data_IF_495162873472
#
_entry.id   IF_495162873472
#
_cell.length_a   1.000
_cell.length_b   1.000
_cell.length_c   1.000
_cell.angle_alpha   90.00
_cell.angle_beta   90.00
_cell.angle_gamma   90.00
#
_symmetry.space_group_name_H-M   'P 1'
#
loop_
_entity.id
_entity.type
_entity.pdbx_description
1 polymer ?
#
# COMPACT_ATOMS: atom_id res chain seq x y z
N UNK A 1 17.40 4.14 4.14
CA UNK A 1 16.52 3.80 3.30
C UNK A 1 15.54 4.83 3.18
N UNK A 2 15.18 5.32 1.50
CA UNK A 2 14.58 6.20 1.21
C UNK A 2 13.34 6.30 0.28
N UNK A 3 12.02 6.50 0.72
CA UNK A 3 11.42 6.21 -0.71
C UNK A 3 11.55 7.62 -1.72
N UNK A 4 11.71 6.98 -2.48
CA UNK A 4 11.71 7.94 -3.71
C UNK A 4 10.36 8.39 -4.62
N UNK A 5 9.63 7.38 -4.46
CA UNK A 5 8.16 7.62 -5.61
C UNK A 5 7.35 6.52 -4.97
N UNK A 6 5.84 7.11 -4.93
CA UNK A 6 4.69 5.78 -5.40
C UNK A 6 3.70 6.74 -6.41
N UNK A 7 3.67 5.78 -7.67
CA UNK A 7 3.22 6.21 -8.62
C UNK A 7 2.39 4.77 -9.48
N UNK A 8 1.58 5.10 -10.26
CA UNK A 8 1.02 3.89 -11.07
C UNK A 8 1.83 3.36 -11.60
N UNK A 9 1.65 2.20 -11.76
CA UNK A 9 2.79 0.65 -12.01
C UNK A 9 2.60 0.60 -13.76
N UNK A 10 3.87 0.41 -14.18
CA UNK A 10 4.11 0.29 -15.14
C UNK A 10 3.74 -1.31 -15.66
N UNK A 11 3.62 -2.32 -14.29
CA UNK A 11 2.87 -3.36 -14.60
C UNK A 11 1.07 -3.59 -14.87
N UNK A 12 0.49 -3.92 -15.98
CA UNK A 12 -0.30 -3.89 -16.37
C UNK A 12 -1.85 -4.26 -15.28
N UNK A 13 -1.16 -5.41 -14.31
CA UNK A 13 -1.81 -6.23 -13.41
C UNK A 13 -1.85 -5.79 -12.04
N UNK A 14 -1.00 -4.53 -12.07
CA UNK A 14 -0.40 -3.66 -10.91
C UNK A 14 -0.99 -2.56 -10.70
N UNK A 15 -1.92 -2.05 -9.81
CA UNK A 15 -2.53 -0.82 -9.58
C UNK A 15 -1.35 0.63 -9.37
N UNK A 16 -0.03 0.26 -8.58
CA UNK A 16 0.86 1.12 -8.43
C UNK A 16 2.19 0.52 -7.89
N UNK A 17 3.15 1.25 -7.80
CA UNK A 17 4.14 0.90 -7.51
C UNK A 17 5.21 1.95 -6.73
N UNK A 18 6.14 1.38 -6.11
CA UNK A 18 6.85 2.33 -4.85
C UNK A 18 8.39 1.94 -5.35
N UNK A 19 9.41 3.09 -5.14
CA UNK A 19 10.47 3.11 -5.55
C UNK A 19 11.11 3.43 -4.33
N UNK A 20 12.31 2.39 -4.44
CA UNK A 20 13.18 3.23 -3.21
C UNK A 20 14.63 3.27 -2.98
N UNK A 21 15.58 3.72 -2.38
CA UNK A 21 16.75 3.68 -2.45
C UNK A 21 17.43 3.50 -1.41
N UNK A 22 18.25 2.64 -1.65
CA UNK A 22 19.09 1.78 -0.20
C UNK A 22 20.11 2.66 0.00
N UNK A 23 20.94 2.64 1.06
CA UNK A 23 21.75 3.33 1.94
C UNK A 23 23.33 3.19 0.61
N UNK A 24 23.35 2.10 -0.23
CA UNK A 24 24.49 1.72 -1.20
C UNK A 24 24.16 2.32 -2.19
N UNK A 25 23.16 3.22 -2.39
CA UNK A 25 22.73 4.20 -3.36
C UNK A 25 21.64 3.34 -4.76
N UNK A 26 21.58 2.22 -4.03
CA UNK A 26 20.75 0.64 -5.12
C UNK A 26 19.54 1.34 -4.98
N UNK A 27 18.65 1.35 -6.29
CA UNK A 27 17.17 1.15 -5.83
C UNK A 27 16.37 -0.04 -5.72
N UNK A 28 15.25 -0.52 -4.86
CA UNK A 28 14.50 -1.09 -5.81
C UNK A 28 12.89 -0.83 -5.98
N UNK A 29 12.49 -1.31 -6.74
CA UNK A 29 10.69 -1.10 -7.32
C UNK A 29 9.69 -2.56 -6.96
N UNK A 30 8.90 -2.16 -6.29
CA UNK A 30 7.89 -3.11 -6.01
C UNK A 30 6.32 -2.25 -6.14
N UNK A 31 5.72 -3.44 -6.87
CA UNK A 31 4.22 -3.08 -7.62
C UNK A 31 3.74 -3.89 -6.97
N UNK A 32 2.62 -3.41 -6.56
CA UNK A 32 1.12 -3.86 -5.30
C UNK A 32 -0.17 -3.69 -5.69
N UNK A 33 -0.83 -3.89 -5.34
CA UNK A 33 -2.23 -3.69 -5.10
C UNK A 33 -2.71 -4.12 -7.10
N UNK A 34 -3.92 -5.43 -6.91
CA UNK A 34 -4.75 -6.04 -7.69
C UNK A 34 -5.10 -5.02 -8.67
N UNK A 35 -4.81 -5.04 -10.28
CA UNK A 35 -5.84 -4.19 -10.86
C UNK A 35 -7.34 -4.60 -10.93
N UNK A 36 -8.37 -3.81 -10.86
CA UNK A 36 -9.44 -3.72 -11.34
C UNK A 36 -9.94 -4.47 -9.78
N UNK A 37 -9.47 -4.33 -8.74
CA UNK A 37 -9.97 -4.42 -7.34
C UNK A 37 -10.22 -3.41 -6.65
N UNK A 38 -11.39 -3.37 -6.03
CA UNK A 38 -11.51 -1.92 -5.08
C UNK A 38 -10.64 -2.05 -3.21
N UNK A 39 -10.21 -0.92 -3.11
CA UNK A 39 -9.78 -0.84 -2.18
C UNK A 39 -9.91 0.12 -0.65
N UNK A 40 -10.09 -0.22 0.37
CA UNK A 40 -10.12 0.97 1.21
C UNK A 40 -10.26 2.79 0.88
N UNK A 41 -9.38 2.89 -0.11
CA UNK A 41 -9.57 4.43 -0.61
C UNK A 41 -10.61 4.47 -1.01
N UNK A 42 -11.08 3.22 -2.28
CA UNK A 42 -12.23 3.23 -3.26
C UNK A 42 -13.67 3.34 -2.77
N UNK A 43 -13.40 2.40 -1.71
CA UNK A 43 -14.70 2.47 -0.81
C UNK A 43 -15.07 3.05 0.31
N UNK A 44 -13.89 4.27 0.48
CA UNK A 44 -14.19 5.28 1.53
C UNK A 44 -15.33 6.93 0.58
N UNK A 45 -14.78 6.00 -0.25
CA UNK A 45 -15.97 7.61 -1.31
C UNK A 45 -17.13 7.60 -1.15
N UNK A 46 -18.08 5.90 -1.25
CA UNK A 46 -18.77 5.69 -0.58
C UNK A 46 -19.57 5.23 0.26
N UNK A 47 -19.86 4.38 0.66
CA UNK A 47 -20.41 3.36 2.30
C UNK A 47 -19.38 3.22 3.03
N UNK A 48 -18.94 4.37 4.14
CA UNK A 48 -18.15 4.15 4.98
C UNK A 48 -18.33 2.81 6.06
N UNK A 49 -19.61 2.66 6.19
CA UNK A 49 -19.50 1.24 6.94
C UNK A 49 -19.30 0.11 5.99
N UNK A 50 -19.27 0.02 5.00
CA UNK A 50 -18.84 -1.28 3.69
C UNK A 50 -17.34 -1.30 3.97
N UNK A 51 -17.02 -0.14 3.46
CA UNK A 51 -15.54 0.66 3.23
C UNK A 51 -15.15 -0.18 4.87
N UNK A 52 -15.37 0.06 6.20
CA UNK A 52 -14.40 -0.66 7.53
C UNK A 52 -14.98 -2.39 7.63
N UNK A 53 -15.87 -2.29 6.85
CA UNK A 53 -16.03 -3.99 6.54
C UNK A 53 -15.03 -4.61 6.07
N UNK A 54 -15.08 -4.18 4.68
CA UNK A 54 -14.29 -4.86 3.43
C UNK A 54 -12.61 -4.59 3.82
N UNK A 55 -12.47 -3.44 5.14
CA UNK A 55 -11.02 -3.59 5.84
C UNK A 55 -10.93 -4.11 6.53
N UNK A 56 -11.53 -4.66 7.74
CA UNK A 56 -11.45 -5.71 8.25
C UNK A 56 -11.40 -7.13 7.75
N UNK A 57 -12.23 -7.03 6.53
CA UNK A 57 -11.85 -8.57 6.12
C UNK A 57 -10.48 -8.66 5.81
N UNK A 58 -10.45 -7.85 4.63
CA UNK A 58 -8.84 -7.41 4.25
C UNK A 58 -7.78 -8.20 4.98
N UNK A 59 -7.73 -7.23 6.17
CA UNK A 59 -6.81 -7.57 7.41
C UNK A 59 -7.17 -9.02 7.94
N UNK A 60 -8.22 -9.70 8.30
CA UNK A 60 -8.29 -10.83 8.62
C UNK A 60 -7.90 -11.48 7.95
N UNK A 61 -7.31 -11.60 6.81
CA UNK A 61 -7.44 -12.69 5.34
C UNK A 61 -6.08 -12.75 5.19
N UNK A 62 -4.91 -11.36 5.02
CA UNK A 62 -3.83 -11.12 4.92
C UNK A 62 -3.00 -11.30 5.85
N UNK A 63 -3.31 -10.96 7.11
CA UNK A 63 -2.07 -11.11 8.14
C UNK A 63 -1.31 -11.85 8.11
N UNK A 64 -2.15 -13.50 7.77
CA UNK A 64 -1.31 -14.90 7.98
C UNK A 64 -0.51 -15.33 7.38
N UNK A 65 -0.25 -14.86 6.46
CA UNK A 65 0.45 -15.04 4.92
C UNK A 65 1.44 -13.68 4.83
N UNK A 66 0.98 -12.69 5.25
CA UNK A 66 2.00 -11.33 5.14
C UNK A 66 3.00 -10.56 5.93
N UNK A 67 4.15 -10.09 5.16
CA UNK A 67 4.52 -9.54 6.12
C UNK A 67 4.60 -8.04 6.19
N UNK A 68 3.94 -7.35 7.78
CA UNK A 68 3.78 -5.76 7.23
C UNK A 68 4.94 -5.20 7.92
N UNK A 69 5.70 -5.83 8.01
CA UNK A 69 7.18 -4.84 9.09
C UNK A 69 8.00 -4.69 7.68
N UNK A 70 7.71 -4.95 6.52
CA UNK A 70 8.77 -4.88 5.78
C UNK A 70 7.98 -3.84 4.04
N UNK A 71 8.82 -2.42 4.44
CA UNK A 71 8.17 -1.67 3.43
C UNK A 71 8.27 -2.28 2.28
N UNK A 72 9.17 -2.62 2.16
CA UNK A 72 9.44 -2.96 0.10
C UNK A 72 8.59 -3.73 -0.10
N UNK A 73 8.15 -5.02 1.06
CA UNK A 73 7.40 -5.80 0.46
C UNK A 73 5.89 -5.49 -0.18
N UNK A 74 5.20 -6.12 -1.36
CA UNK A 74 4.34 -5.72 -1.58
C UNK A 74 3.24 -5.98 -0.52
N UNK A 75 2.86 -6.64 -0.32
CA UNK A 75 2.17 -7.24 0.99
C UNK A 75 1.78 -5.82 2.19
N UNK A 76 2.74 -4.56 2.39
CA UNK A 76 3.41 -4.36 3.48
C UNK A 76 2.77 -2.70 2.82
N UNK A 77 2.92 -2.61 1.38
CA UNK A 77 2.99 -1.27 0.81
C UNK A 77 1.07 -1.73 0.27
N UNK A 78 0.56 -2.78 -0.04
CA UNK A 78 -1.08 -2.57 0.10
C UNK A 78 -1.52 -2.33 1.25
N UNK A 79 -1.15 -3.14 2.37
CA UNK A 79 -1.86 -3.05 4.08
C UNK A 79 -1.59 -1.36 3.93
N UNK A 80 -0.62 -0.42 4.27
CA UNK A 80 -0.09 1.09 4.64
C UNK A 80 -1.09 1.94 3.73
N UNK A 81 -0.57 1.79 2.27
CA UNK A 81 -1.36 2.44 1.37
C UNK A 81 -2.43 2.24 0.57
N UNK A 82 -2.96 1.22 0.43
CA UNK A 82 -4.17 1.09 -0.42
C UNK A 82 -5.77 0.33 0.81
N UNK A 83 -4.81 -0.28 2.41
CA UNK A 83 -6.10 -0.41 3.24
C UNK A 83 -5.50 0.13 4.50
N UNK A 84 -5.00 1.45 4.68
CA UNK A 84 -5.15 1.80 6.08
C UNK A 84 -6.18 3.17 6.26
N UNK A 85 -5.79 4.33 5.47
CA UNK A 85 -6.69 5.78 5.89
C UNK A 85 -7.32 5.82 4.48
N UNK A 86 -8.40 6.34 4.43
CA UNK A 86 -9.97 7.23 3.58
C UNK A 86 -8.68 7.32 2.16
N UNK A 87 -7.87 8.23 1.92
CA UNK A 87 -7.14 8.76 1.08
C UNK A 87 -5.82 8.17 0.41
N UNK A 88 -5.28 8.01 -0.66
CA UNK A 88 -3.92 7.73 -0.62
C UNK A 88 -2.86 8.69 -0.16
N UNK A 89 -2.96 9.62 -0.26
CA UNK A 89 -2.08 10.63 0.38
C UNK A 89 -1.84 10.60 2.11
N UNK A 90 -3.09 10.77 2.49
CA UNK A 90 -3.03 10.63 3.65
C UNK A 90 -1.95 9.71 4.15
N UNK A 91 -2.79 7.76 3.56
CA UNK A 91 -2.06 6.52 3.76
C UNK A 91 -0.43 6.82 3.22
N UNK A 92 0.34 7.09 2.35
CA UNK A 92 1.48 7.10 1.71
C UNK A 92 2.23 8.08 3.02
N UNK A 93 1.40 9.27 3.61
CA UNK A 93 1.94 10.28 4.46
C UNK A 93 2.06 9.26 5.91
N UNK A 94 1.31 8.82 5.87
CA UNK A 94 1.48 8.01 7.76
C UNK A 94 2.18 6.31 7.26
N UNK A 95 2.43 6.08 5.81
CA UNK A 95 3.51 4.99 5.43
C UNK A 95 4.85 5.68 6.13
N UNK A 96 5.34 6.70 5.07
CA UNK A 96 6.68 7.38 5.49
C UNK A 96 6.94 7.83 6.87
N UNK A 97 5.95 8.03 7.63
CA UNK A 97 6.44 8.34 8.93
C UNK A 97 6.70 7.03 9.64
N UNK A 98 5.81 5.91 9.60
CA UNK A 98 5.36 4.63 10.06
C UNK A 98 7.10 4.23 10.36
N UNK A 99 7.74 3.97 8.82
CA UNK A 99 8.72 3.54 8.22
C UNK A 99 9.90 4.42 8.06
N UNK A 100 9.85 5.54 8.90
CA UNK A 100 10.79 6.27 8.71
C UNK A 100 11.38 6.81 7.40
N UNK A 101 10.84 6.98 6.26
CA UNK A 101 10.88 7.10 5.08
C UNK A 101 11.43 8.25 4.53
#
# INVERSE_FOLDING_TARGET
MKLLFIKPSTNSDKKLMATFERYNGRTITTHFGAKGLKDFTIYSKGDKQLAKEKKASYLARHIVNENWIDPTSAGALSRWVLWNLPTKEASIADFKKRFNL
#
